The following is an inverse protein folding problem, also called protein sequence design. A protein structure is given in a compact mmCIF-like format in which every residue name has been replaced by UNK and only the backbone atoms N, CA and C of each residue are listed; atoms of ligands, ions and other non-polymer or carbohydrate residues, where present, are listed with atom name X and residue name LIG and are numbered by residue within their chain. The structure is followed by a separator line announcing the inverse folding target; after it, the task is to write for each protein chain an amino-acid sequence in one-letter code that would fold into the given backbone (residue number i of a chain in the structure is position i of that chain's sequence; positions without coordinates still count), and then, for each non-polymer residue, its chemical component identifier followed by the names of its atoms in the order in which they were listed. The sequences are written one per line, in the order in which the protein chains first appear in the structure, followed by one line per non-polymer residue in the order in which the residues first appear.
data_IF_953972875047
#
_entry.id   IF_953972875047
#
_cell.length_a   1.000
_cell.length_b   1.000
_cell.length_c   1.000
_cell.angle_alpha   90.00
_cell.angle_beta   90.00
_cell.angle_gamma   90.00
#
_symmetry.space_group_name_H-M   'P 1'
#
loop_
_entity.id
_entity.type
_entity.pdbx_description
1 polymer ?
#
# COMPACT_ATOMS: atom_id res chain seq x y z
N UNK A 1 -5.62 13.47 1.42
CA UNK A 1 -4.27 12.70 1.78
C UNK A 1 -3.07 13.01 1.66
N UNK A 2 -1.75 12.61 2.70
CA UNK A 2 -0.56 12.94 2.19
C UNK A 2 -0.16 11.47 2.56
N UNK A 3 0.65 10.42 1.27
CA UNK A 3 1.47 9.93 1.14
C UNK A 3 2.87 10.25 1.21
N UNK A 4 3.84 9.77 2.05
CA UNK A 4 5.23 10.25 2.48
C UNK A 4 5.81 8.81 1.34
N UNK A 5 6.21 9.60 0.49
CA UNK A 5 7.16 8.32 -0.68
C UNK A 5 8.84 8.92 0.24
N UNK A 6 8.93 7.52 0.92
CA UNK A 6 10.26 7.62 1.43
C UNK A 6 11.41 6.96 0.63
N UNK A 7 11.34 6.29 -0.85
CA UNK A 7 12.41 5.53 -1.24
C UNK A 7 11.94 5.25 -2.90
N UNK A 8 13.11 5.67 -3.57
CA UNK A 8 12.37 5.21 -4.87
C UNK A 8 12.12 3.25 -5.07
N UNK A 9 11.45 2.96 -6.06
CA UNK A 9 11.13 1.12 -6.36
C UNK A 9 12.14 0.84 -7.51
N UNK A 10 13.23 -0.32 -6.69
CA UNK A 10 13.99 -0.61 -7.90
C UNK A 10 13.53 -1.91 -8.65
N UNK A 11 14.25 -1.93 -9.58
CA UNK A 11 13.60 -2.85 -11.09
C UNK A 11 13.67 -4.26 -10.49
N UNK A 12 13.56 -4.63 -9.28
CA UNK A 12 13.49 -5.71 -9.01
C UNK A 12 13.16 -7.11 -9.75
N UNK A 13 12.06 -7.09 -10.38
CA UNK A 13 11.07 -7.45 -11.44
C UNK A 13 10.51 -6.74 -11.91
N UNK A 14 10.15 -7.15 -13.36
CA UNK A 14 9.28 -6.47 -14.38
C UNK A 14 8.28 -6.19 -14.14
N UNK A 15 7.18 -6.68 -12.70
CA UNK A 15 5.84 -6.13 -12.99
C UNK A 15 6.31 -5.36 -11.16
N UNK A 16 7.15 -5.20 -10.92
CA UNK A 16 6.83 -4.26 -9.58
C UNK A 16 6.07 -2.87 -9.36
N UNK A 17 6.40 -2.16 -10.69
CA UNK A 17 5.81 -0.85 -10.87
C UNK A 17 4.25 -1.25 -10.75
N UNK A 18 3.53 -2.28 -11.18
CA UNK A 18 2.23 -2.44 -11.79
C UNK A 18 2.02 -3.14 -10.24
N UNK A 19 2.48 -4.03 -9.39
CA UNK A 19 2.39 -4.64 -7.99
C UNK A 19 2.02 -3.19 -7.11
N UNK A 20 2.98 -2.51 -7.29
CA UNK A 20 3.13 -1.00 -6.60
C UNK A 20 2.02 -0.08 -6.88
N UNK A 21 1.52 0.25 -7.81
CA UNK A 21 0.39 1.04 -8.66
C UNK A 21 -1.00 0.43 -7.96
N UNK A 22 -1.08 -1.20 -7.60
CA UNK A 22 -1.69 -1.75 -7.31
C UNK A 22 -2.38 -1.36 -5.87
N UNK A 23 -1.44 -1.69 -5.20
CA UNK A 23 -1.42 -1.43 -3.30
C UNK A 23 -1.30 0.19 -3.14
N UNK A 24 -0.98 0.83 -3.85
CA UNK A 24 -1.54 2.49 -3.88
C UNK A 24 -2.51 2.82 -3.76
N UNK A 25 -3.09 2.48 -5.17
CA UNK A 25 -4.51 2.56 -5.74
C UNK A 25 -5.25 1.80 -4.46
N UNK A 26 -5.33 0.57 -3.83
CA UNK A 26 -5.81 0.01 -2.44
C UNK A 26 -5.59 0.93 -1.52
N UNK A 27 -4.04 1.38 -1.10
CA UNK A 27 -4.68 2.40 -0.03
C UNK A 27 -5.35 4.09 -0.68
N UNK A 28 -5.18 4.25 -1.39
CA UNK A 28 -5.98 5.48 -1.65
C UNK A 28 -7.69 5.85 -1.74
N UNK A 29 -8.03 4.47 -2.49
CA UNK A 29 -9.61 3.84 -2.38
C UNK A 29 -10.15 3.40 -0.90
N UNK A 30 -9.06 3.10 -0.16
CA UNK A 30 -9.83 2.23 0.72
C UNK A 30 -10.22 3.69 1.70
N UNK A 31 -11.50 3.52 2.44
CA UNK A 31 -11.79 4.73 3.54
C UNK A 31 -11.15 4.53 5.02
N UNK A 32 -11.59 2.96 5.13
CA UNK A 32 -10.52 3.01 6.49
C UNK A 32 -9.59 2.03 6.70
N UNK A 33 -8.74 1.77 7.52
CA UNK A 33 -7.31 1.05 7.39
C UNK A 33 -8.09 -0.58 7.31
N UNK A 34 -8.86 -0.76 7.76
CA UNK A 34 -9.19 -2.19 7.69
C UNK A 34 -9.84 -2.45 6.22
N UNK A 35 -10.04 -1.71 5.55
CA UNK A 35 -10.80 -1.65 4.42
C UNK A 35 -9.07 -1.51 3.56
N UNK A 36 -7.95 -1.09 3.47
CA UNK A 36 -6.33 -1.38 3.33
C UNK A 36 -6.51 -3.37 3.43
N UNK A 37 -6.30 -3.39 4.58
CA UNK A 37 -5.98 -4.78 5.26
C UNK A 37 -6.62 -5.88 4.46
N UNK A 38 -8.16 -5.52 3.65
CA UNK A 38 -9.19 -6.52 3.56
C UNK A 38 -8.93 -6.67 1.77
N UNK A 39 -8.53 -5.59 0.91
CA UNK A 39 -8.55 -5.40 0.42
C UNK A 39 -6.84 -6.13 -0.49
N UNK A 40 -5.83 -5.53 0.48
CA UNK A 40 -4.56 -6.30 0.48
C UNK A 40 -4.97 -7.69 0.36
N UNK A 41 -5.44 -8.35 1.10
CA UNK A 41 -5.67 -9.90 0.56
C UNK A 41 -5.97 -10.46 -0.08
N UNK A 42 -7.82 -9.88 -0.23
CA UNK A 42 -8.44 -10.02 -1.38
C UNK A 42 -7.78 -9.93 -3.03
N UNK A 43 -6.73 -8.93 -2.87
CA UNK A 43 -6.01 -8.60 -4.53
C UNK A 43 -4.10 -8.56 -4.27
N UNK A 44 -4.20 -10.16 -3.58
CA UNK A 44 -2.41 -10.34 -3.37
C UNK A 44 -2.30 -10.55 -4.31
N UNK A 45 -3.42 -12.05 -5.20
CA UNK A 45 -3.03 -12.32 -6.47
C UNK A 45 -3.57 -11.74 -7.96
N UNK A 46 -3.20 -11.64 -8.16
CA UNK A 46 -3.80 -10.89 -10.15
C UNK A 46 -2.53 -11.52 -10.76
N UNK A 47 -3.14 -11.91 -12.15
CA UNK A 47 -2.55 -11.74 -13.41
C UNK A 47 -1.31 -11.16 -14.01
N UNK A 48 -1.43 -9.87 -14.14
CA UNK A 48 -0.73 -8.38 -13.91
C UNK A 48 0.21 -8.56 -13.68
N UNK A 49 0.50 -8.94 -12.00
CA UNK A 49 1.59 -8.85 -11.26
C UNK A 49 2.09 -9.67 -10.37
N UNK A 50 1.63 -11.04 -10.51
CA UNK A 50 1.79 -11.46 -9.41
C UNK A 50 1.46 -11.83 -8.10
N UNK A 51 1.91 -11.84 -7.38
CA UNK A 51 1.43 -11.73 -5.58
C UNK A 51 2.36 -10.56 -5.51
N UNK A 52 1.27 -9.33 -4.72
CA UNK A 52 1.80 -8.04 -3.98
C UNK A 52 2.57 -8.56 -3.11
N UNK A 53 2.58 -9.35 -2.12
CA UNK A 53 3.37 -9.89 -1.27
C UNK A 53 4.86 -10.81 -1.60
N UNK A 54 4.86 -10.98 -2.45
CA UNK A 54 5.63 -11.40 -3.40
C UNK A 54 6.96 -9.90 -3.79
N UNK A 55 6.35 -8.92 -4.24
CA UNK A 55 7.51 -8.02 -4.09
C UNK A 55 7.31 -6.88 -2.89
N UNK A 56 6.39 -6.71 -2.23
CA UNK A 56 6.39 -6.25 -1.72
C UNK A 56 6.23 -6.66 0.09
N UNK A 57 6.72 -6.42 1.04
CA UNK A 57 6.29 -6.19 2.63
C UNK A 57 5.63 -5.07 3.47
N UNK A 58 4.52 -5.53 3.95
CA UNK A 58 3.74 -4.07 4.24
C UNK A 58 3.41 -4.70 5.95
N UNK A 59 2.97 -3.57 6.82
CA UNK A 59 2.90 -3.77 7.82
C UNK A 59 2.17 -2.44 8.49
N UNK A 60 1.08 -3.07 9.79
CA UNK A 60 0.25 -1.87 10.54
C UNK A 60 0.77 -1.61 11.88
N UNK A 61 1.54 -0.70 11.97
CA UNK A 61 2.28 -0.63 13.32
C UNK A 61 2.31 1.31 13.64
N UNK A 62 2.03 1.22 15.16
CA UNK A 62 1.92 2.55 15.36
C UNK A 62 1.50 4.10 14.56
N UNK A 63 0.54 3.37 14.18
CA UNK A 63 -0.58 4.10 13.62
C UNK A 63 -0.76 4.46 12.23
N UNK A 64 0.68 3.68 11.73
CA UNK A 64 0.77 3.69 9.93
C UNK A 64 0.75 2.36 9.69
N UNK A 65 0.49 2.79 8.13
CA UNK A 65 0.77 1.61 7.22
C UNK A 65 1.81 2.07 6.87
N UNK A 66 2.75 0.84 6.18
CA UNK A 66 4.17 1.14 6.03
C UNK A 66 4.53 -0.47 4.91
N UNK A 67 5.03 0.51 3.64
CA UNK A 67 5.13 -0.61 2.93
C UNK A 67 6.99 -0.10 2.51
N UNK A 68 7.34 -2.03 2.46
CA UNK A 68 8.74 -2.08 1.85
C UNK A 68 9.11 -2.50 0.78
N UNK A 69 9.90 -2.46 -0.09
CA UNK A 69 10.29 -3.45 -1.72
C UNK A 69 11.24 -4.61 -0.92
N UNK A 70 10.72 -5.75 -1.12
CA UNK A 70 11.57 -6.84 -1.38
C UNK A 70 12.92 -6.89 -2.52
N UNK A 71 13.57 -7.44 -1.68
CA UNK A 71 15.13 -7.18 -2.92
C UNK A 71 15.28 -8.25 -4.45
N UNK A 72 14.06 -9.06 -3.97
CA UNK A 72 13.38 -10.09 -4.65
C UNK A 72 12.09 -10.26 -4.68
N UNK A 73 11.17 -10.74 -5.81
CA UNK A 73 10.65 -11.78 -6.12
C UNK A 73 10.73 -12.71 -4.76
N UNK A 74 9.25 -12.76 -3.89
CA UNK A 74 9.51 -13.42 -2.48
C UNK A 74 10.67 -13.69 -2.19
N UNK A 75 11.43 -12.66 -1.72
CA UNK A 75 12.91 -12.68 -1.40
C UNK A 75 12.19 -12.16 0.18
N UNK A 76 12.65 -13.04 1.38
CA UNK A 76 12.89 -12.38 2.76
C UNK A 76 12.92 -11.57 3.64
N UNK A 77 14.05 -10.82 2.48
CA UNK A 77 14.59 -9.87 2.88
C UNK A 77 13.76 -8.20 2.10
N UNK A 78 14.42 -7.20 2.31
CA UNK A 78 13.69 -5.64 2.34
C UNK A 78 14.95 -5.21 2.02
N UNK A 79 14.57 -3.93 1.03
CA UNK A 79 15.33 -2.77 1.09
C UNK A 79 15.65 -2.13 2.41
N UNK A 80 16.42 -1.37 3.28
CA UNK A 80 16.39 -0.85 4.61
C UNK A 80 15.54 0.49 4.50
N UNK A 81 14.69 1.37 3.32
CA UNK A 81 14.19 2.42 3.20
C UNK A 81 12.63 1.70 2.69
N UNK A 82 11.94 2.15 3.64
CA UNK A 82 10.66 1.76 3.36
C UNK A 82 10.41 2.75 2.26
N UNK A 83 9.06 2.00 1.06
CA UNK A 83 8.79 2.49 -0.05
C UNK A 83 7.38 3.45 0.23
N UNK A 84 6.58 3.72 1.50
CA UNK A 84 5.69 4.44 1.58
C UNK A 84 5.48 4.47 3.26
N UNK A 85 4.83 5.14 4.04
CA UNK A 85 4.72 5.35 5.05
C UNK A 85 2.89 6.52 4.90
N UNK A 86 2.16 5.92 5.46
CA UNK A 86 0.84 6.40 5.83
C UNK A 86 0.12 6.25 7.20
N UNK A 87 -0.29 7.37 7.95
CA UNK A 87 -0.93 7.24 9.11
C UNK A 87 -2.91 7.00 8.71
N UNK A 88 -2.58 6.33 9.66
CA UNK A 88 -4.51 5.89 9.37
C UNK A 88 -5.23 6.93 10.29
N UNK A 89 -5.01 7.82 10.45
CA UNK A 89 -5.97 9.27 10.28
C UNK A 89 -6.10 10.05 9.35
N UNK A 90 -4.58 9.96 8.20
CA UNK A 90 -4.66 10.05 7.34
C UNK A 90 -5.59 9.62 6.02
N UNK A 91 -6.08 8.39 6.01
CA UNK A 91 -7.26 7.63 5.56
C UNK A 91 -8.24 7.56 5.53
N UNK A 92 -8.41 7.80 7.52
CA UNK A 92 -10.07 7.93 8.12
C UNK A 92 -10.19 9.58 7.75
N UNK A 93 -9.69 10.22 7.41
CA UNK A 93 -10.06 11.72 6.84
C UNK A 93 -10.80 11.93 5.88
N UNK A 94 -10.45 11.20 4.71
CA UNK A 94 -11.36 10.82 3.51
C UNK A 94 -12.24 10.35 3.36
N UNK A 95 -13.12 9.62 4.49
CA UNK A 95 -13.76 9.23 5.19
C UNK A 95 -15.20 10.02 5.26
N UNK A 96 -14.33 10.65 6.29
CA UNK A 96 -15.54 12.31 6.73
C UNK A 96 -15.33 12.96 5.84
N UNK A 97 -14.57 13.43 5.00
CA UNK A 97 -14.73 14.11 3.93
C UNK A 97 -16.12 14.30 3.03
N UNK A 98 -16.01 12.37 2.63
CA UNK A 98 -17.46 12.07 1.58
C UNK A 98 -18.38 12.44 2.93
N UNK A 99 -18.61 11.67 3.94
CA UNK A 99 -20.04 12.07 4.66
C UNK A 99 -20.14 13.04 4.45
N UNK A 100 -19.63 14.01 4.63
CA UNK A 100 -19.88 15.97 4.71
C UNK A 100 -20.59 16.31 2.82
N UNK A 101 -19.90 15.61 2.24
CA UNK A 101 -20.71 15.96 0.86
C UNK A 101 -21.90 15.08 0.86
N UNK A 102 -22.22 14.20 1.11
CA UNK A 102 -23.13 13.25 1.12
C UNK A 102 -24.75 14.03 1.71
N UNK A 103 -24.10 14.56 2.90
CA UNK A 103 -25.57 14.80 3.84
C UNK A 103 -25.37 16.91 3.40
N UNK A 104 -24.74 17.31 2.49
CA UNK A 104 -25.44 18.69 1.59
C UNK A 104 -26.27 18.53 0.06
#
# INVERSE_FOLDING_TARGET
MRINHLSPLYPTDPRVHRAYSEILNIVLLSRHIMDVSRMLIERNVGHEYGSLSGHFHWSFRNDCFTLWQRTGYNHHTCFSQRVIAVHFGAIAARDKEIDNVSLN
#
